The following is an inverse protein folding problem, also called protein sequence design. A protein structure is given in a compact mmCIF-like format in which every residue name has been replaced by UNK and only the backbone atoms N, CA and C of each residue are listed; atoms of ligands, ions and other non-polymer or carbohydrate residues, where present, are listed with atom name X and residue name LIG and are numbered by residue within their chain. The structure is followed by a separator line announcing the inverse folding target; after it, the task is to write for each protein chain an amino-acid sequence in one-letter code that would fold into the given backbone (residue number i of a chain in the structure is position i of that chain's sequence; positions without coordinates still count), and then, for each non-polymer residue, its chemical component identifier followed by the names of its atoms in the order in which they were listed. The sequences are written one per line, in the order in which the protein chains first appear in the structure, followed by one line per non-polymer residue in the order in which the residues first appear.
data_IF_425875933354
#
_entry.id   IF_425875933354
#
_cell.length_a   1.000
_cell.length_b   1.000
_cell.length_c   1.000
_cell.angle_alpha   90.00
_cell.angle_beta   90.00
_cell.angle_gamma   90.00
#
_symmetry.space_group_name_H-M   'P 1'
#
loop_
_entity.id
_entity.type
_entity.pdbx_description
1 polymer ?
#
# COMPACT_ATOMS: atom_id res chain seq x y z
N UNK A 1 -38.29 61.49 -23.78
CA UNK A 1 -36.74 61.09 -23.96
C UNK A 1 -36.82 60.19 -22.40
N UNK A 2 -37.00 59.17 -22.06
CA UNK A 2 -36.60 58.38 -21.14
C UNK A 2 -35.62 57.03 -20.95
N UNK A 3 -34.45 57.66 -19.89
CA UNK A 3 -33.86 56.86 -19.42
C UNK A 3 -34.03 55.62 -19.10
N UNK A 4 -33.21 54.65 -18.98
CA UNK A 4 -33.17 53.35 -18.78
C UNK A 4 -31.47 53.04 -18.25
N UNK A 5 -32.00 53.30 -17.07
CA UNK A 5 -30.48 52.53 -16.06
C UNK A 5 -30.30 50.85 -16.73
N UNK A 6 -29.21 50.64 -17.23
CA UNK A 6 -28.58 49.15 -17.24
C UNK A 6 -28.59 48.15 -15.87
N UNK A 7 -28.96 47.52 -15.47
CA UNK A 7 -28.52 46.55 -14.62
C UNK A 7 -27.41 45.69 -14.81
N UNK A 8 -26.11 45.65 -14.38
CA UNK A 8 -25.08 45.15 -14.45
C UNK A 8 -25.18 43.48 -13.75
N UNK A 9 -25.19 42.43 -14.27
CA UNK A 9 -25.23 41.47 -13.50
C UNK A 9 -23.74 40.98 -13.88
N UNK A 10 -23.05 40.90 -12.19
CA UNK A 10 -21.84 40.48 -12.47
C UNK A 10 -21.38 40.41 -10.66
N UNK A 11 -21.57 39.02 -10.02
CA UNK A 11 -20.59 39.10 -9.26
C UNK A 11 -21.35 37.64 -8.54
N UNK A 12 -21.39 36.29 -9.04
CA UNK A 12 -21.63 35.18 -8.60
C UNK A 12 -20.86 34.05 -9.29
N UNK A 13 -19.49 34.08 -9.35
CA UNK A 13 -18.60 33.08 -9.68
C UNK A 13 -17.04 32.27 -9.01
N UNK A 14 -17.19 33.48 -8.42
CA UNK A 14 -15.90 33.28 -7.41
C UNK A 14 -15.74 32.06 -6.47
N UNK A 15 -16.33 31.81 -5.66
CA UNK A 15 -16.40 30.93 -4.84
C UNK A 15 -16.42 29.36 -4.73
N UNK A 16 -16.60 28.53 -6.06
CA UNK A 16 -16.64 27.47 -6.02
C UNK A 16 -14.90 26.72 -6.33
N UNK A 17 -13.87 27.93 -6.38
CA UNK A 17 -12.72 27.21 -6.47
C UNK A 17 -11.60 27.48 -5.36
N UNK A 18 -12.01 28.06 -4.03
CA UNK A 18 -11.07 28.47 -3.16
C UNK A 18 -11.54 27.03 -2.49
N UNK A 19 -12.16 26.73 -2.23
CA UNK A 19 -12.98 25.44 -1.18
C UNK A 19 -12.07 24.13 -2.13
N UNK A 20 -11.96 23.92 -3.52
CA UNK A 20 -10.97 22.92 -3.69
C UNK A 20 -9.66 22.69 -3.63
N UNK A 21 -8.76 23.72 -3.75
CA UNK A 21 -7.57 24.29 -3.51
C UNK A 21 -6.81 23.95 -2.01
N UNK A 22 -8.02 24.30 -1.30
CA UNK A 22 -7.75 24.14 0.30
C UNK A 22 -7.70 22.95 0.69
N UNK A 23 -9.10 22.64 0.82
CA UNK A 23 -9.02 20.73 0.62
C UNK A 23 -8.25 19.82 0.36
N UNK A 24 -7.47 20.12 -0.77
CA UNK A 24 -6.32 19.56 -1.22
C UNK A 24 -4.89 19.82 -0.94
N UNK A 25 -5.33 21.03 -0.31
CA UNK A 25 -3.47 21.27 0.48
C UNK A 25 -3.74 20.65 1.95
N UNK A 26 -4.80 20.64 2.71
CA UNK A 26 -5.21 19.57 3.83
C UNK A 26 -4.90 18.58 3.99
N UNK A 27 -5.08 17.59 2.84
CA UNK A 27 -5.30 16.47 2.43
C UNK A 27 -3.70 15.99 2.29
N UNK A 28 -3.35 16.90 1.77
CA UNK A 28 -1.78 16.56 1.64
C UNK A 28 -1.08 16.69 2.85
N UNK A 29 -1.30 17.67 3.99
CA UNK A 29 -0.50 17.81 4.94
C UNK A 29 -1.10 17.16 6.00
N UNK A 30 -2.06 16.55 6.08
CA UNK A 30 -2.67 15.39 6.62
C UNK A 30 -1.73 13.66 6.12
N UNK A 31 -1.45 13.62 4.86
CA UNK A 31 -0.84 12.73 4.13
C UNK A 31 0.78 12.91 4.56
N UNK A 32 1.48 14.13 4.62
CA UNK A 32 2.72 14.43 5.15
C UNK A 32 3.22 14.11 6.22
N UNK A 33 2.27 14.56 7.51
CA UNK A 33 2.27 14.59 8.78
C UNK A 33 2.42 12.54 9.02
N UNK A 34 2.14 11.81 8.77
CA UNK A 34 1.73 10.55 8.93
C UNK A 34 3.10 10.17 8.29
N UNK A 35 3.24 8.56 8.57
CA UNK A 35 4.94 7.84 7.77
C UNK A 35 3.77 7.38 6.95
N UNK A 36 3.25 7.57 5.94
CA UNK A 36 2.42 6.91 4.74
C UNK A 36 3.43 7.57 3.71
N UNK A 37 3.45 8.84 3.62
CA UNK A 37 4.12 9.83 2.49
C UNK A 37 5.92 8.54 2.63
N UNK A 38 6.85 8.79 3.57
CA UNK A 38 7.82 8.07 3.95
C UNK A 38 7.75 6.39 3.37
N UNK A 39 6.93 5.61 3.67
CA UNK A 39 6.76 4.63 3.65
C UNK A 39 6.08 4.31 1.67
N UNK A 40 5.30 5.29 1.01
CA UNK A 40 5.49 5.20 0.21
C UNK A 40 6.03 5.69 -1.05
N UNK A 41 7.10 6.22 -0.49
CA UNK A 41 8.39 6.64 -1.41
C UNK A 41 9.19 5.27 -1.75
N UNK A 42 9.46 4.20 -0.94
CA UNK A 42 9.92 2.67 -0.53
C UNK A 42 9.24 2.03 -1.54
N UNK A 43 7.85 2.26 -1.60
CA UNK A 43 7.08 1.17 -2.49
C UNK A 43 7.83 0.58 -3.70
N UNK A 44 8.21 1.19 -4.83
CA UNK A 44 9.06 0.91 -5.53
C UNK A 44 10.15 -0.08 -5.20
N UNK A 45 11.17 0.29 -4.37
CA UNK A 45 11.55 -0.62 -3.88
C UNK A 45 11.04 -1.84 -3.02
N UNK A 46 10.33 -1.67 -2.29
CA UNK A 46 9.64 -2.96 -1.71
C UNK A 46 9.23 -4.28 -2.40
N UNK A 47 8.56 -3.18 -3.30
CA UNK A 47 8.11 -4.42 -4.61
C UNK A 47 8.73 -4.76 -5.40
N UNK A 48 9.94 -4.19 -5.18
CA UNK A 48 10.97 -4.79 -6.22
C UNK A 48 11.73 -5.86 -5.55
N UNK A 49 12.14 -5.60 -4.50
CA UNK A 49 12.68 -6.70 -4.04
C UNK A 49 11.75 -8.05 -3.19
N UNK A 50 10.57 -7.54 -2.70
CA UNK A 50 9.78 -8.35 -2.55
C UNK A 50 9.62 -9.48 -3.79
N UNK A 51 9.56 -9.27 -4.99
CA UNK A 51 9.51 -10.30 -6.23
C UNK A 51 10.54 -11.01 -6.19
N UNK A 52 11.81 -10.52 -6.25
CA UNK A 52 13.24 -10.87 -6.75
C UNK A 52 13.14 -11.89 -5.84
N UNK A 53 12.89 -11.59 -4.59
CA UNK A 53 13.06 -12.64 -3.36
C UNK A 53 12.22 -13.83 -3.38
N UNK A 54 10.70 -14.04 -3.67
CA UNK A 54 9.75 -14.37 -3.98
C UNK A 54 10.16 -15.25 -5.27
N UNK A 55 10.57 -14.90 -5.96
CA UNK A 55 11.24 -15.56 -7.94
C UNK A 55 12.62 -16.83 -7.67
N UNK A 56 13.19 -15.79 -6.51
CA UNK A 56 15.03 -16.48 -6.61
C UNK A 56 14.31 -18.09 -5.40
N UNK A 57 13.80 -17.42 -4.59
CA UNK A 57 12.90 -18.91 -3.52
C UNK A 57 12.37 -19.82 -3.92
N UNK A 58 11.43 -19.86 -4.82
CA UNK A 58 10.44 -20.35 -5.64
C UNK A 58 11.52 -21.43 -7.06
N UNK A 59 12.50 -21.35 -7.31
CA UNK A 59 13.47 -21.93 -7.62
C UNK A 59 13.36 -21.83 -9.35
N UNK A 60 12.22 -21.55 -9.78
CA UNK A 60 11.52 -21.63 -11.15
C UNK A 60 11.89 -20.71 -12.08
N UNK A 61 12.84 -20.02 -11.81
CA UNK A 61 13.08 -19.12 -12.70
C UNK A 61 14.87 -18.78 -12.62
N UNK A 62 15.76 -18.74 -13.47
CA UNK A 62 16.91 -18.43 -12.98
C UNK A 62 17.44 -17.37 -12.58
N UNK A 63 18.63 -16.59 -11.79
CA UNK A 63 18.37 -15.68 -10.75
C UNK A 63 18.59 -14.02 -11.38
N UNK A 64 19.52 -14.38 -12.93
CA UNK A 64 19.22 -13.43 -13.50
C UNK A 64 18.12 -12.65 -14.21
N UNK A 65 16.76 -13.99 -14.75
CA UNK A 65 15.46 -13.66 -14.74
C UNK A 65 14.72 -12.61 -13.49
N UNK A 66 14.59 -13.12 -12.25
CA UNK A 66 14.22 -12.92 -11.30
C UNK A 66 15.17 -11.36 -11.17
N UNK A 67 16.09 -11.70 -11.03
CA UNK A 67 16.59 -9.44 -11.07
C UNK A 67 15.73 -8.57 -12.48
N UNK A 68 16.11 -8.58 -13.65
CA UNK A 68 15.22 -8.65 -14.64
C UNK A 68 14.05 -8.43 -14.32
N UNK A 69 13.00 -9.11 -13.97
CA UNK A 69 11.59 -9.43 -13.40
C UNK A 69 11.41 -7.81 -12.40
N UNK A 70 12.50 -7.65 -11.55
CA UNK A 70 12.52 -6.98 -10.24
C UNK A 70 12.80 -5.74 -10.59
N UNK A 71 13.38 -5.37 -11.62
CA UNK A 71 13.79 -3.88 -12.44
C UNK A 71 12.43 -3.90 -13.24
N UNK A 72 11.86 -4.16 -13.76
CA UNK A 72 10.41 -3.86 -14.40
C UNK A 72 9.88 -3.50 -13.68
N UNK A 73 9.19 -4.31 -12.81
CA UNK A 73 8.70 -4.10 -11.60
C UNK A 73 8.87 -2.80 -10.95
N UNK A 74 10.17 -2.31 -10.57
CA UNK A 74 10.76 -1.11 -9.99
C UNK A 74 10.26 0.34 -10.92
N UNK A 75 10.30 0.13 -12.26
CA UNK A 75 10.10 1.24 -13.14
C UNK A 75 8.75 1.20 -13.50
N UNK A 76 8.39 0.38 -12.74
CA UNK A 76 6.33 0.29 -12.88
C UNK A 76 5.71 0.68 -12.04
N UNK A 77 6.29 1.09 -11.01
CA UNK A 77 5.67 2.13 -9.97
C UNK A 77 6.46 3.12 -9.60
N UNK A 78 5.55 4.05 -9.51
CA UNK A 78 5.93 5.52 -9.17
C UNK A 78 5.13 6.07 -8.06
N UNK A 79 5.83 6.11 -6.77
CA UNK A 79 5.54 6.56 -5.74
C UNK A 79 5.27 8.00 -5.66
N UNK A 80 5.73 8.97 -6.59
CA UNK A 80 4.41 10.20 -6.92
C UNK A 80 3.05 9.87 -7.08
N UNK A 81 3.37 8.96 -8.28
CA UNK A 81 1.41 8.63 -8.51
C UNK A 81 0.81 8.45 -7.47
N UNK A 82 0.72 7.21 -6.50
CA UNK A 82 0.68 6.41 -5.98
C UNK A 82 0.10 7.75 -4.32
N UNK A 83 1.34 8.31 -4.10
CA UNK A 83 1.03 9.49 -3.51
C UNK A 83 -0.21 10.65 -3.86
N UNK A 84 -0.32 10.77 -4.84
CA UNK A 84 -1.46 12.15 -5.38
C UNK A 84 -2.52 11.00 -5.65
N UNK A 85 -2.94 9.85 -5.72
CA UNK A 85 -3.99 9.32 -5.65
C UNK A 85 -4.24 9.18 -4.51
N UNK A 86 -3.55 8.45 -3.68
CA UNK A 86 -3.76 9.01 -1.86
C UNK A 86 -4.60 10.72 -1.53
N UNK A 87 -3.62 11.38 -1.91
CA UNK A 87 -3.84 12.71 -1.83
C UNK A 87 -5.82 12.86 -2.26
N UNK A 88 -5.90 12.19 -3.40
CA UNK A 88 -6.99 12.92 -4.25
C UNK A 88 -8.06 12.02 -3.67
N UNK A 89 -7.70 10.52 -3.35
CA UNK A 89 -8.40 10.10 -2.21
C UNK A 89 -9.23 10.65 -0.79
N UNK A 90 -7.73 11.29 -0.03
CA UNK A 90 -8.23 11.61 1.02
C UNK A 90 -9.77 12.94 0.93
N UNK A 91 -9.34 13.62 -0.01
CA UNK A 91 -10.02 15.03 0.01
C UNK A 91 -10.93 14.66 -0.77
N UNK A 92 -11.35 13.29 -0.96
CA UNK A 92 -12.94 12.90 -1.44
C UNK A 92 -13.38 12.23 -0.49
N UNK A 93 -13.10 11.79 -0.02
CA UNK A 93 -13.35 10.95 1.33
C UNK A 93 -13.52 10.88 2.73
N UNK A 94 -12.56 12.09 3.18
CA UNK A 94 -12.46 12.86 4.33
C UNK A 94 -12.91 14.20 4.56
N UNK A 95 -13.48 14.58 5.86
CA UNK A 95 -13.91 15.88 6.05
C UNK A 95 -12.67 16.68 6.23
N UNK A 96 -12.89 17.78 5.98
CA UNK A 96 -11.60 18.88 6.91
C UNK A 96 -11.47 18.41 8.38
N UNK A 97 -12.52 18.55 9.01
CA UNK A 97 -12.05 18.20 10.17
C UNK A 97 -11.89 16.42 10.66
N UNK A 98 -12.05 15.62 9.88
CA UNK A 98 -11.43 14.78 10.04
C UNK A 98 -10.07 14.59 9.38
N UNK A 99 -9.76 15.55 8.49
CA UNK A 99 -8.11 15.67 8.05
C UNK A 99 -7.27 16.07 8.76
N UNK A 100 -8.22 17.57 9.81
CA UNK A 100 -7.53 18.35 11.01
C UNK A 100 -7.07 17.28 11.92
N UNK A 101 -7.91 16.13 12.10
CA UNK A 101 -7.74 15.27 13.43
C UNK A 101 -6.65 14.44 13.09
N UNK A 102 -6.37 13.66 11.95
CA UNK A 102 -5.41 12.69 11.24
C UNK A 102 -4.06 13.96 11.75
N UNK A 103 -4.14 15.07 11.48
CA UNK A 103 -2.91 16.01 11.06
C UNK A 103 -2.27 16.39 12.96
N UNK A 104 -3.59 16.14 13.67
CA UNK A 104 -3.53 16.86 14.77
C UNK A 104 -2.83 15.46 15.82
N UNK A 105 -3.07 14.17 15.60
CA UNK A 105 -2.91 13.19 16.08
C UNK A 105 -0.95 12.94 15.87
N UNK A 106 -0.83 13.03 14.06
CA UNK A 106 0.49 12.44 14.01
C UNK A 106 1.36 13.82 14.15
N UNK A 107 1.48 14.79 14.58
CA UNK A 107 1.38 15.93 15.46
C UNK A 107 2.27 15.38 16.90
N UNK A 108 1.66 14.97 17.54
CA UNK A 108 1.91 13.98 19.06
C UNK A 108 3.33 13.82 19.39
N UNK A 109 3.90 13.38 20.05
CA UNK A 109 4.79 12.99 20.42
C UNK A 109 4.88 11.90 20.28
N UNK A 110 3.89 10.87 20.77
CA UNK A 110 3.64 9.29 20.31
C UNK A 110 3.68 9.11 19.38
N UNK A 111 2.51 10.13 18.21
CA UNK A 111 2.43 9.41 17.04
C UNK A 111 4.16 9.40 16.20
N UNK A 112 5.11 10.57 16.54
CA UNK A 112 6.07 10.55 15.82
C UNK A 112 7.22 9.89 16.41
N UNK A 113 7.24 9.25 17.50
CA UNK A 113 7.55 7.91 18.00
C UNK A 113 7.45 6.86 16.75
N UNK A 114 5.92 6.54 16.91
CA UNK A 114 5.50 5.25 16.11
C UNK A 114 5.40 5.56 14.65
N UNK A 115 5.28 6.57 13.96
CA UNK A 115 5.60 6.57 12.59
C UNK A 115 7.37 6.34 12.43
N UNK A 116 8.35 6.77 13.46
CA UNK A 116 9.48 6.27 12.91
C UNK A 116 9.94 5.08 12.99
N UNK A 117 8.89 4.32 14.11
CA UNK A 117 9.51 2.72 14.02
C UNK A 117 9.01 2.44 12.97
N UNK A 118 7.40 2.91 12.45
CA UNK A 118 7.02 2.54 10.69
C UNK A 118 7.57 2.62 9.87
N UNK A 119 8.43 4.18 9.48
CA UNK A 119 9.48 3.83 8.41
C UNK A 119 10.50 3.38 8.30
N UNK A 120 11.26 3.12 9.72
CA UNK A 120 12.50 1.86 10.32
C UNK A 120 11.97 0.49 9.44
N UNK A 121 10.87 0.05 10.15
CA UNK A 121 10.68 -1.08 9.67
C UNK A 121 10.16 -1.61 8.22
N UNK A 122 9.91 -0.37 8.01
CA UNK A 122 9.01 -0.44 5.86
C UNK A 122 10.69 -0.96 5.25
N UNK A 123 11.99 -0.66 5.45
CA UNK A 123 13.02 -0.66 4.70
C UNK A 123 13.17 -2.11 4.66
N UNK A 124 13.43 -2.49 3.42
CA UNK A 124 13.68 -3.59 2.93
C UNK A 124 14.81 -4.04 3.59
N UNK A 125 15.78 -4.06 4.01
CA UNK A 125 17.09 -4.37 4.74
C UNK A 125 16.75 -4.39 6.07
N UNK A 126 15.37 -4.36 6.48
CA UNK A 126 15.20 -4.74 7.66
C UNK A 126 14.88 -6.30 7.84
N UNK A 127 14.36 -6.30 6.58
CA UNK A 127 13.12 -7.92 6.57
C UNK A 127 13.87 -8.86 6.83
N UNK A 128 15.49 -9.63 6.80
CA UNK A 128 16.17 -10.10 7.25
C UNK A 128 16.30 -10.73 8.66
N UNK A 129 16.09 -9.36 9.60
CA UNK A 129 16.34 -8.82 10.55
C UNK A 129 14.76 -9.19 11.52
N UNK A 130 14.56 -9.16 11.12
CA UNK A 130 12.73 -9.20 11.55
C UNK A 130 12.12 -11.16 11.30
N UNK A 131 12.77 -11.58 10.54
CA UNK A 131 12.66 -12.83 10.44
C UNK A 131 13.57 -13.88 11.16
N UNK A 132 14.83 -12.82 11.39
CA UNK A 132 15.82 -13.31 12.19
C UNK A 132 15.70 -13.50 14.29
N UNK A 133 14.46 -12.35 14.21
CA UNK A 133 14.14 -12.14 15.61
C UNK A 133 12.28 -12.33 15.82
N UNK A 134 12.04 -12.84 15.34
CA UNK A 134 10.86 -13.47 15.36
C UNK A 134 10.77 -14.71 16.30
N UNK A 135 11.04 -15.37 16.25
CA UNK A 135 10.90 -16.66 17.35
C UNK A 135 11.42 -16.00 18.85
N UNK A 136 12.48 -15.28 18.99
CA UNK A 136 12.88 -14.55 20.07
C UNK A 136 11.72 -13.58 20.86
N UNK A 137 11.03 -12.83 19.66
CA UNK A 137 9.92 -11.53 20.08
C UNK A 137 8.30 -12.80 20.11
N UNK A 138 8.29 -13.80 19.67
CA UNK A 138 7.20 -14.40 20.20
C UNK A 138 6.85 -14.96 21.00
N UNK A 139 8.44 -15.37 21.40
CA UNK A 139 8.62 -16.09 22.77
C UNK A 139 8.24 -15.02 23.81
N UNK A 140 9.46 -13.80 24.03
CA UNK A 140 9.17 -12.71 24.99
C UNK A 140 8.23 -11.50 24.83
N UNK A 141 6.62 -12.02 23.76
CA UNK A 141 6.00 -11.18 24.07
C UNK A 141 4.36 -12.39 24.14
N UNK A 142 4.68 -13.88 24.56
CA UNK A 142 3.62 -14.61 24.38
C UNK A 142 2.75 -14.35 26.23
N UNK A 143 1.45 -14.16 25.77
CA UNK A 143 0.40 -13.69 26.70
C UNK A 143 0.86 -12.51 27.42
N UNK A 144 1.39 -11.39 26.39
CA UNK A 144 1.53 -10.11 27.12
C UNK A 144 0.31 -8.99 26.58
N UNK A 145 0.65 -8.23 27.32
CA UNK A 145 -0.67 -7.02 26.76
C UNK A 145 -0.96 -6.68 25.49
N UNK A 146 0.92 -6.64 24.93
CA UNK A 146 0.98 -6.20 23.43
C UNK A 146 0.92 -7.24 22.60
N UNK A 147 0.66 -9.08 22.85
CA UNK A 147 0.30 -9.76 22.14
C UNK A 147 -1.41 -9.65 21.98
N UNK A 148 -1.84 -9.18 22.93
CA UNK A 148 -3.40 -9.26 22.85
C UNK A 148 -3.64 -7.84 22.11
N UNK A 149 -2.94 -6.86 21.92
CA UNK A 149 -3.28 -5.99 21.20
C UNK A 149 -3.48 -6.28 20.05
N UNK A 150 -2.57 -7.16 19.24
CA UNK A 150 -2.40 -7.23 17.61
C UNK A 150 -3.83 -7.69 17.06
N UNK A 151 -4.81 -8.18 17.73
CA UNK A 151 -5.90 -8.62 16.97
C UNK A 151 -6.83 -7.25 16.71
N UNK A 152 -6.97 -6.39 17.97
CA UNK A 152 -7.37 -5.01 17.82
C UNK A 152 -5.97 -4.28 16.75
N UNK A 153 -5.22 -4.05 16.45
CA UNK A 153 -4.46 -3.31 15.45
C UNK A 153 -4.50 -3.76 14.14
N UNK A 154 -4.42 -5.12 13.73
CA UNK A 154 -4.78 -5.79 12.33
C UNK A 154 -6.35 -5.32 11.69
N UNK A 155 -6.74 -5.47 12.53
CA UNK A 155 -8.50 -5.21 12.42
C UNK A 155 -8.81 -3.23 12.47
N UNK A 156 -7.88 -3.12 12.92
CA UNK A 156 -7.93 -1.38 12.37
C UNK A 156 -7.18 -0.80 11.70
N UNK A 157 -5.73 -1.31 11.43
CA UNK A 157 -5.51 -1.62 10.08
C UNK A 157 -5.46 -1.96 9.25
N UNK A 158 -6.22 -2.71 9.13
CA UNK A 158 -6.04 -4.15 7.78
C UNK A 158 -5.12 -4.37 7.34
N UNK A 159 -3.90 -4.59 8.30
CA UNK A 159 -2.99 -5.15 7.64
C UNK A 159 -2.76 -6.36 7.12
N UNK A 160 -3.13 -7.71 7.68
CA UNK A 160 -2.97 -9.13 7.20
C UNK A 160 -4.16 -8.84 5.83
N UNK A 161 -5.19 -8.36 6.03
CA UNK A 161 -5.89 -8.57 4.45
C UNK A 161 -5.28 -7.62 3.58
N UNK A 162 -4.92 -6.09 3.67
CA UNK A 162 -4.29 -5.13 2.56
C UNK A 162 -2.70 -6.43 2.32
N UNK A 163 -2.09 -6.95 3.13
CA UNK A 163 -0.35 -7.80 2.56
C UNK A 163 -1.03 -8.99 1.99
N UNK A 164 -2.34 -9.57 2.47
CA UNK A 164 -3.09 -10.81 2.05
C UNK A 164 -3.21 -10.28 0.29
N UNK A 165 -4.02 -9.54 0.06
CA UNK A 165 -4.89 -8.47 -1.21
C UNK A 165 -3.46 -8.20 -2.05
N UNK A 166 -2.60 -7.64 -1.65
CA UNK A 166 -1.00 -7.25 -2.59
C UNK A 166 -0.50 -8.64 -2.69
N UNK A 167 -0.49 -9.83 -2.09
CA UNK A 167 -0.07 -10.85 -2.47
C UNK A 167 -0.75 -12.22 -3.32
N UNK A 168 -1.81 -12.07 -3.58
CA UNK A 168 -2.70 -12.47 -4.59
C UNK A 168 -2.68 -11.52 -5.47
N UNK A 169 -2.77 -10.33 -5.65
CA UNK A 169 -2.39 -9.18 -6.71
C UNK A 169 -1.09 -9.97 -7.62
N UNK A 170 -0.30 -9.83 -6.80
CA UNK A 170 1.59 -9.80 -7.24
C UNK A 170 1.76 -11.37 -7.63
N UNK A 171 0.71 -12.61 -7.20
CA UNK A 171 0.58 -13.61 -7.58
C UNK A 171 -0.19 -14.02 -9.17
N UNK A 172 -1.18 -12.84 -8.99
CA UNK A 172 -1.77 -13.28 -10.55
C UNK A 172 -1.13 -12.59 -11.56
N UNK A 173 -1.03 -11.02 -11.34
CA UNK A 173 0.05 -10.70 -12.30
C UNK A 173 1.34 -11.45 -12.66
N UNK A 174 2.08 -12.11 -11.68
CA UNK A 174 2.93 -13.11 -12.83
C UNK A 174 2.64 -14.40 -12.93
N UNK A 175 1.46 -14.87 -12.14
CA UNK A 175 1.11 -16.14 -13.08
C UNK A 175 0.19 -15.46 -14.60
N UNK A 176 -0.07 -14.33 -14.59
CA UNK A 176 -0.80 -14.05 -16.36
C UNK A 176 0.56 -13.80 -17.12
N UNK A 177 1.78 -13.37 -16.50
CA UNK A 177 2.82 -12.75 -17.21
C UNK A 177 3.38 -14.33 -17.97
N UNK A 178 3.39 -15.60 -16.93
CA UNK A 178 4.43 -16.78 -17.46
C UNK A 178 3.21 -17.44 -18.16
N UNK A 179 1.93 -17.21 -18.13
CA UNK A 179 1.01 -17.82 -19.19
C UNK A 179 0.83 -17.46 -20.70
N UNK A 180 1.26 -15.94 -20.65
CA UNK A 180 1.19 -15.53 -22.34
C UNK A 180 2.87 -16.10 -22.72
N UNK A 181 3.44 -16.49 -21.61
CA UNK A 181 5.13 -17.12 -22.10
C UNK A 181 5.00 -18.67 -22.70
N UNK A 182 4.01 -19.66 -22.04
CA UNK A 182 4.09 -20.94 -22.78
C UNK A 182 3.39 -21.25 -23.48
N UNK A 183 2.81 -20.18 -24.33
CA UNK A 183 1.85 -20.12 -25.73
C UNK A 183 0.34 -20.98 -25.15
N UNK A 184 0.16 -21.26 -23.86
CA UNK A 184 -1.23 -21.61 -22.78
C UNK A 184 -2.43 -20.93 -22.92
N UNK A 185 -3.18 -20.73 -23.42
CA UNK A 185 -4.02 -19.99 -23.88
C UNK A 185 -4.82 -20.11 -22.27
N UNK A 186 -4.19 -19.75 -21.23
CA UNK A 186 -4.76 -20.17 -19.57
C UNK A 186 -6.01 -19.08 -19.46
N UNK A 187 -7.13 -19.15 -19.01
CA UNK A 187 -7.96 -17.90 -19.08
C UNK A 187 -7.46 -17.26 -17.39
N UNK A 188 -7.41 -15.93 -17.59
CA UNK A 188 -7.04 -15.35 -16.26
C UNK A 188 -8.20 -15.70 -15.05
N UNK A 189 -9.44 -15.49 -15.35
CA UNK A 189 -10.46 -16.17 -14.66
C UNK A 189 -10.32 -17.04 -13.83
N UNK A 190 -9.65 -18.38 -14.32
CA UNK A 190 -9.47 -19.71 -13.81
C UNK A 190 -8.14 -19.51 -12.60
N UNK A 191 -7.47 -18.37 -13.45
CA UNK A 191 -5.83 -18.51 -12.89
C UNK A 191 -6.49 -17.71 -11.51
N UNK A 192 -6.90 -16.83 -11.59
CA UNK A 192 -7.70 -15.55 -10.68
C UNK A 192 -8.58 -16.68 -9.54
N UNK A 193 -9.44 -17.68 -10.29
CA UNK A 193 -10.15 -18.51 -9.09
C UNK A 193 -9.50 -19.67 -8.22
N UNK A 194 -7.64 -19.90 -9.30
CA UNK A 194 -7.14 -21.07 -8.42
C UNK A 194 -6.44 -20.01 -7.79
N UNK A 195 -6.27 -19.02 -7.80
CA UNK A 195 -5.06 -18.18 -6.57
C UNK A 195 -5.93 -17.83 -5.06
N UNK A 196 -7.39 -17.00 -6.06
CA UNK A 196 -8.22 -17.01 -4.55
C UNK A 196 -8.72 -18.19 -3.76
N UNK A 197 -8.99 -19.43 -4.46
CA UNK A 197 -9.38 -20.31 -2.86
C UNK A 197 -8.16 -20.90 -2.53
N UNK A 198 -6.62 -20.22 -2.64
CA UNK A 198 -5.65 -20.55 -1.48
C UNK A 198 -5.56 -19.32 -0.81
N UNK A 199 -6.92 -18.26 -0.58
CA UNK A 199 -6.70 -17.43 0.26
C UNK A 199 -6.34 -17.04 1.85
N UNK A 200 -7.34 -18.47 2.10
CA UNK A 200 -7.18 -18.72 3.72
C UNK A 200 -5.90 -19.49 4.28
N UNK A 201 -5.11 -20.00 3.10
CA UNK A 201 -4.03 -20.12 3.75
C UNK A 201 -3.11 -19.39 3.93
N UNK A 202 -2.99 -18.41 2.85
CA UNK A 202 -2.44 -17.12 2.52
C UNK A 202 -2.60 -16.32 4.03
N UNK A 203 -3.88 -16.10 4.17
CA UNK A 203 -4.32 -15.90 5.13
C UNK A 203 -3.54 -15.98 6.86
N UNK A 204 -3.27 -16.88 7.01
CA UNK A 204 -2.88 -17.91 8.48
C UNK A 204 -1.00 -17.53 7.90
N UNK A 205 -0.52 -17.66 6.50
CA UNK A 205 0.87 -17.64 7.00
C UNK A 205 1.29 -16.55 6.89
N UNK A 206 0.27 -15.00 6.13
CA UNK A 206 1.04 -13.72 5.66
C UNK A 206 0.60 -12.92 7.29
N UNK A 207 -0.62 -13.70 7.79
CA UNK A 207 -1.29 -13.39 9.53
C UNK A 207 -0.08 -13.48 10.27
N UNK A 208 0.62 -14.78 10.39
CA UNK A 208 1.99 -14.61 11.12
C UNK A 208 3.21 -13.60 10.89
N UNK A 209 3.33 -13.55 9.37
CA UNK A 209 4.53 -12.63 9.22
C UNK A 209 4.03 -10.56 9.66
N UNK A 210 2.67 -10.43 9.03
CA UNK A 210 2.52 -9.43 10.22
C UNK A 210 2.53 -8.95 11.53
N UNK A 211 1.94 -10.42 12.61
CA UNK A 211 2.43 -10.40 13.80
C UNK A 211 3.91 -10.43 13.98
N UNK A 212 4.67 -11.08 13.40
CA UNK A 212 6.23 -10.95 13.65
C UNK A 212 6.63 -9.63 13.27
N UNK A 213 6.20 -8.92 12.22
CA UNK A 213 6.84 -7.18 12.07
C UNK A 213 6.19 -6.41 13.07
N UNK A 214 4.85 -6.31 13.53
CA UNK A 214 4.10 -5.88 14.45
C UNK A 214 4.70 -6.02 16.02
N UNK A 215 5.56 -7.37 16.44
CA UNK A 215 5.66 -6.92 17.39
C UNK A 215 7.50 -6.48 17.36
N UNK A 216 8.36 -6.48 16.10
CA UNK A 216 9.36 -6.17 15.69
C UNK A 216 9.07 -4.48 15.54
N UNK A 217 8.47 -3.70 15.16
CA UNK A 217 8.04 -2.53 15.10
C UNK A 217 7.75 -1.85 16.02
N UNK A 218 6.71 -2.12 16.76
CA UNK A 218 6.67 -1.80 17.99
C UNK A 218 7.44 -2.35 19.20
N UNK A 219 8.01 -3.37 19.44
CA UNK A 219 9.13 -3.63 20.54
C UNK A 219 9.06 -2.51 21.80
N UNK A 220 9.52 -0.75 20.67
CA UNK A 220 10.11 -0.25 21.71
C UNK A 220 8.82 0.81 22.00
N UNK A 221 7.61 0.52 21.70
CA UNK A 221 6.44 1.23 22.09
C UNK A 221 6.24 0.49 22.98
N UNK A 222 5.59 1.44 24.33
CA UNK A 222 5.16 0.88 25.71
C UNK A 222 3.70 0.96 25.15
N UNK A 223 3.26 0.18 26.29
CA UNK A 223 1.38 -0.36 26.36
C UNK A 223 0.53 0.77 26.22
N UNK A 224 0.77 1.92 26.76
CA UNK A 224 0.33 2.91 27.29
C UNK A 224 0.30 3.74 26.01
N UNK A 225 1.17 4.19 24.88
CA UNK A 225 1.37 4.51 23.74
C UNK A 225 0.75 3.69 22.47
N UNK A 226 1.08 2.44 22.98
CA UNK A 226 -0.25 1.86 21.74
C UNK A 226 -1.11 1.60 21.90
N UNK A 227 -2.00 1.47 23.16
CA UNK A 227 -3.56 1.95 23.43
C UNK A 227 -3.82 3.26 22.57
N UNK A 228 -3.28 4.33 22.80
CA UNK A 228 -3.16 5.84 22.34
C UNK A 228 -3.51 5.77 20.76
N UNK A 229 -2.61 4.55 19.78
CA UNK A 229 -2.34 4.59 18.58
C UNK A 229 -4.04 3.78 18.26
N UNK A 230 -3.78 2.83 19.19
CA UNK A 230 -5.32 1.90 18.50
C UNK A 230 -6.58 2.85 19.09
N UNK A 231 -6.87 3.69 19.79
CA UNK A 231 -7.72 4.49 20.15
C UNK A 231 -8.19 5.71 18.69
N UNK A 232 -6.85 5.89 18.84
CA UNK A 232 -6.68 6.90 17.05
C UNK A 232 -7.63 5.93 16.01
N UNK A 233 -6.61 4.74 15.85
CA UNK A 233 -6.78 3.83 14.37
C UNK A 233 -8.39 3.43 14.94
N UNK A 234 -8.55 3.35 15.34
CA UNK A 234 -10.57 3.08 15.52
C UNK A 234 -11.17 3.93 15.84
N UNK A 235 -10.80 5.98 16.02
CA UNK A 235 -11.68 6.87 15.91
C UNK A 235 -12.05 7.32 14.69
N UNK A 236 -13.00 7.90 14.34
CA UNK A 236 -13.87 8.12 13.18
C UNK A 236 -12.86 8.52 11.85
N UNK A 237 -12.00 9.03 12.38
CA UNK A 237 -10.70 10.14 11.60
C UNK A 237 -9.69 9.27 10.89
N UNK A 238 -8.98 8.55 12.19
CA UNK A 238 -8.20 7.26 12.07
C UNK A 238 -8.70 6.16 11.22
N UNK A 239 -9.84 5.51 11.56
CA UNK A 239 -10.50 4.67 10.41
C UNK A 239 -10.56 5.00 9.17
N UNK A 240 -11.47 5.90 8.77
CA UNK A 240 -11.16 6.60 7.99
C UNK A 240 -10.20 7.05 6.84
N UNK A 241 -8.81 7.72 7.25
CA UNK A 241 -8.00 7.95 7.04
C UNK A 241 -7.19 6.34 6.56
N UNK A 242 -6.84 5.48 7.72
CA UNK A 242 -6.40 3.77 7.68
C UNK A 242 -7.07 3.50 6.19
N UNK A 243 -8.41 3.32 6.26
CA UNK A 243 -9.18 3.01 5.19
C UNK A 243 -9.02 3.33 3.61
N UNK A 244 -8.64 4.90 3.36
CA UNK A 244 -8.43 5.28 2.19
C UNK A 244 -6.94 5.40 1.96
N UNK A 245 -6.68 5.31 2.91
CA UNK A 245 -4.81 4.94 2.36
C UNK A 245 -4.32 3.88 2.01
N UNK A 246 -5.23 2.64 2.87
CA UNK A 246 -5.24 1.41 2.16
C UNK A 246 -5.77 1.15 1.06
N UNK A 247 -6.80 1.49 0.66
CA UNK A 247 -7.56 1.54 -0.51
C UNK A 247 -6.80 2.10 -1.74
N UNK A 248 -6.74 3.28 -1.89
CA UNK A 248 -6.02 3.87 -2.44
C UNK A 248 -3.97 3.23 -3.01
N UNK A 249 -3.63 2.80 -1.97
CA UNK A 249 -2.69 1.81 -2.73
C UNK A 249 -2.67 0.52 -2.59
N UNK A 250 -3.84 -0.13 -2.98
CA UNK A 250 -3.99 -1.01 -2.98
C UNK A 250 -4.46 -1.23 -4.72
N UNK A 251 -5.20 0.17 -4.72
CA UNK A 251 -5.64 0.44 -6.44
C UNK A 251 -4.49 0.77 -7.04
N UNK A 252 -3.46 1.81 -6.50
CA UNK A 252 -2.34 1.89 -7.10
C UNK A 252 -1.58 1.22 -7.56
N UNK A 253 -1.31 -0.13 -6.85
CA UNK A 253 -0.44 -1.41 -7.44
C UNK A 253 -1.48 -2.69 -8.29
N UNK A 254 -2.42 -2.47 -8.28
CA UNK A 254 -3.25 -3.36 -9.12
C UNK A 254 -3.03 -3.29 -11.12
N UNK A 255 -2.99 -2.12 -11.54
CA UNK A 255 -2.65 -1.45 -12.49
C UNK A 255 -1.68 -1.77 -13.03
N UNK A 256 -0.42 -1.15 -12.45
CA UNK A 256 1.13 -1.59 -12.39
C UNK A 256 1.24 -3.77 -12.66
N UNK A 257 1.00 -4.29 -11.93
CA UNK A 257 1.03 -5.60 -11.95
C UNK A 257 0.55 -5.85 -12.98
N UNK A 258 -0.25 -5.49 -13.78
CA UNK A 258 -1.52 -5.99 -15.07
C UNK A 258 -0.59 -5.44 -15.81
N UNK A 259 -0.21 -4.09 -15.95
CA UNK A 259 0.96 -3.77 -17.03
C UNK A 259 2.11 -4.09 -17.11
N UNK A 260 2.88 -4.45 -16.08
CA UNK A 260 4.20 -5.79 -15.73
C UNK A 260 4.14 -7.04 -16.50
N UNK A 261 2.61 -7.38 -16.41
CA UNK A 261 2.31 -9.10 -16.84
C UNK A 261 2.51 -8.63 -18.57
N UNK A 262 1.57 -7.81 -18.52
CA UNK A 262 1.19 -7.03 -20.38
C UNK A 262 2.82 -7.11 -20.97
N UNK A 263 3.94 -6.40 -20.29
CA UNK A 263 5.30 -5.76 -20.73
C UNK A 263 5.89 -7.15 -21.03
N UNK A 264 5.61 -8.05 -19.72
CA UNK A 264 7.10 -9.23 -19.72
C UNK A 264 6.09 -10.36 -21.01
N UNK A 265 4.56 -10.21 -21.52
CA UNK A 265 4.68 -10.90 -22.56
C UNK A 265 4.97 -10.17 -24.05
N UNK A 266 5.48 -9.21 -24.45
CA UNK A 266 5.84 -8.50 -25.03
C UNK A 266 7.40 -9.10 -25.32
N UNK A 267 8.25 -8.61 -23.77
CA UNK A 267 9.32 -8.97 -23.96
C UNK A 267 9.87 -10.48 -24.44
N UNK A 268 8.79 -11.24 -24.19
CA UNK A 268 9.05 -12.20 -24.18
C UNK A 268 8.62 -12.95 -25.15
N UNK A 269 7.77 -12.85 -25.80
CA UNK A 269 6.89 -13.09 -27.33
C UNK A 269 8.44 -13.17 -28.32
N UNK A 270 8.59 -14.52 -28.98
CA UNK A 270 9.20 -14.37 -29.86
C UNK A 270 8.71 -13.00 -31.09
N UNK A 271 9.55 -12.55 -32.10
CA UNK A 271 9.34 -11.74 -32.74
C UNK A 271 8.39 -12.77 -33.69
N UNK A 272 7.52 -12.25 -34.55
CA UNK A 272 7.40 -13.07 -35.62
C UNK A 272 7.92 -13.35 -36.49
N UNK A 273 8.19 -14.61 -37.22
CA UNK A 273 9.45 -15.18 -38.16
C UNK A 273 9.00 -13.97 -39.37
N UNK A 274 9.54 -13.19 -39.77
CA UNK A 274 9.45 -12.75 -41.22
C UNK A 274 9.49 -13.32 -41.79
N UNK A 275 8.21 -13.30 -42.72
CA UNK A 275 7.54 -14.78 -43.67
C UNK A 275 8.77 -14.05 -44.60
N UNK A 276 9.62 -15.19 -45.27
CA UNK A 276 10.65 -14.80 -46.42
C UNK A 276 9.70 -14.70 -47.40
N UNK A 277 9.36 -13.66 -48.58
CA UNK A 277 8.77 -13.81 -49.53
C UNK A 277 9.68 -14.90 -50.29
#
# INVERSE_FOLDING_TARGET
MKHFPLIKPLLVTAMLFAGTAQATTEARQALEASPVDDIVARYPAMMSQGIRDGLKRSGQLPPMVADTIGNVVSNSFNAADIEQQIVTDLQKELTDAQLEAVQNWYETPVARKISAAEIAASAPSVWPEIQARAPELNSKYKGTAKAEMFDRFDRASRATESAVDTSIAVQLGLATAMAAFSSDSANYEQLRQRIESQRSMLTGVIGQQVYDSYLYTYEKIGDQEMNLYLEFLESPAGAAFSRVVTNSIQQAITDPIESVGRQLTQFLSPAPAAKSQ
#
